data_IF_528843321574
#
_entry.id   IF_528843321574
#
_cell.length_a   1.000
_cell.length_b   1.000
_cell.length_c   1.000
_cell.angle_alpha   90.00
_cell.angle_beta   90.00
_cell.angle_gamma   90.00
#
_symmetry.space_group_name_H-M   'P 1'
#
loop_
_entity.id
_entity.type
_entity.pdbx_description
1 polymer ?
#
# COMPACT_ATOMS: atom_id res chain seq x y z
N UNK A 1 -8.21 -56.54 -101.29
CA UNK A 1 -7.63 -54.98 -101.53
C UNK A 1 -7.60 -54.37 -99.74
N UNK A 2 -6.60 -54.73 -99.02
CA UNK A 2 -5.26 -53.57 -98.49
C UNK A 2 -5.58 -52.35 -98.60
N UNK A 3 -5.77 -51.76 -97.48
CA UNK A 3 -4.57 -51.73 -96.24
C UNK A 3 -5.04 -50.82 -95.04
N UNK A 4 -4.83 -51.46 -93.60
CA UNK A 4 -4.09 -50.61 -92.50
C UNK A 4 -5.01 -49.42 -92.19
N UNK A 5 -5.48 -49.00 -90.99
CA UNK A 5 -4.63 -48.45 -89.94
C UNK A 5 -4.94 -48.98 -88.64
N UNK A 6 -4.03 -49.64 -88.00
CA UNK A 6 -4.00 -49.29 -86.23
C UNK A 6 -4.02 -47.93 -85.65
N UNK A 7 -4.33 -47.31 -84.41
CA UNK A 7 -2.77 -46.66 -83.59
C UNK A 7 -4.16 -46.65 -82.00
N UNK A 8 -3.11 -47.46 -81.35
CA UNK A 8 -2.88 -47.42 -79.54
C UNK A 8 -2.22 -46.22 -79.59
N UNK A 9 -2.48 -45.52 -78.65
CA UNK A 9 -1.87 -44.89 -77.40
C UNK A 9 -2.62 -43.76 -76.94
N UNK A 10 -2.55 -44.03 -75.24
CA UNK A 10 -1.89 -43.32 -74.29
C UNK A 10 -2.48 -42.75 -73.45
N UNK A 11 -2.28 -42.77 -71.78
CA UNK A 11 -2.42 -41.52 -71.06
C UNK A 11 -3.97 -41.40 -70.53
N UNK A 12 -3.84 -41.96 -69.58
CA UNK A 12 -3.15 -42.07 -67.76
C UNK A 12 -3.49 -40.83 -67.17
N UNK A 13 -4.19 -40.88 -66.04
CA UNK A 13 -4.19 -39.78 -64.75
C UNK A 13 -4.94 -38.58 -64.43
N UNK A 14 -6.15 -39.37 -63.56
CA UNK A 14 -6.40 -38.67 -62.40
C UNK A 14 -6.55 -36.97 -62.25
N UNK A 15 -7.70 -36.68 -61.90
CA UNK A 15 -8.68 -35.54 -62.04
C UNK A 15 -9.43 -35.58 -60.78
N UNK A 16 -8.84 -35.84 -59.75
CA UNK A 16 -10.03 -36.21 -58.60
C UNK A 16 -9.51 -36.22 -57.12
N UNK A 17 -8.18 -35.53 -56.79
CA UNK A 17 -7.89 -34.93 -55.69
C UNK A 17 -7.00 -33.77 -55.58
N UNK A 18 -7.13 -32.51 -55.80
CA UNK A 18 -6.42 -31.28 -55.51
C UNK A 18 -7.32 -30.02 -54.69
N UNK A 19 -8.16 -30.50 -53.50
CA UNK A 19 -9.12 -29.43 -53.66
C UNK A 19 -9.08 -29.97 -51.50
N UNK A 20 -7.99 -30.54 -51.15
CA UNK A 20 -7.99 -30.78 -49.76
C UNK A 20 -6.82 -29.97 -48.40
N UNK A 21 -5.79 -29.81 -49.50
CA UNK A 21 -4.77 -28.86 -48.91
C UNK A 21 -4.63 -28.06 -48.82
N UNK A 22 -5.21 -26.66 -49.21
CA UNK A 22 -5.17 -25.42 -48.64
C UNK A 22 -5.96 -25.01 -47.30
N UNK A 23 -6.56 -26.04 -46.74
CA UNK A 23 -7.27 -25.64 -45.45
C UNK A 23 -6.89 -25.90 -44.28
N UNK A 24 -5.22 -26.40 -44.31
CA UNK A 24 -4.82 -26.65 -43.41
C UNK A 24 -3.99 -25.81 -42.46
N UNK A 25 -3.60 -24.64 -43.48
CA UNK A 25 -2.52 -23.89 -43.03
C UNK A 25 -3.37 -22.55 -42.23
N UNK A 26 -4.40 -22.72 -41.66
CA UNK A 26 -4.80 -21.00 -41.14
C UNK A 26 -4.66 -21.58 -39.49
N UNK A 27 -4.75 -22.23 -39.20
CA UNK A 27 -4.56 -22.92 -38.05
C UNK A 27 -3.49 -22.55 -36.95
N UNK A 28 -2.85 -21.49 -37.21
CA UNK A 28 -1.70 -20.69 -36.64
C UNK A 28 -1.95 -19.43 -36.26
N UNK A 29 -3.53 -19.14 -36.34
CA UNK A 29 -3.60 -17.94 -35.49
C UNK A 29 -2.62 -17.47 -34.58
N UNK A 30 -2.16 -15.79 -34.65
CA UNK A 30 -1.03 -15.56 -33.91
C UNK A 30 -1.63 -15.18 -32.49
N UNK A 31 -1.69 -16.23 -31.54
CA UNK A 31 -1.28 -15.96 -30.14
C UNK A 31 -0.49 -15.01 -29.29
N UNK A 32 -0.03 -13.91 -30.70
CA UNK A 32 1.39 -13.34 -30.42
C UNK A 32 1.37 -12.13 -29.68
N UNK A 33 -0.08 -11.46 -29.04
CA UNK A 33 -0.17 -10.20 -28.84
C UNK A 33 -0.50 -10.28 -27.37
N UNK A 34 -1.47 -11.28 -27.06
CA UNK A 34 -1.95 -11.64 -25.42
C UNK A 34 -0.20 -11.18 -24.22
N UNK A 35 0.45 -12.07 -24.49
CA UNK A 35 1.25 -12.55 -23.41
C UNK A 35 2.34 -11.17 -23.68
N UNK A 36 2.72 -10.38 -24.61
CA UNK A 36 3.46 -9.37 -24.32
C UNK A 36 2.71 -8.04 -23.88
N UNK A 37 1.47 -7.83 -23.75
CA UNK A 37 0.64 -7.18 -23.12
C UNK A 37 0.90 -7.44 -21.89
N UNK A 38 0.12 -8.64 -21.60
CA UNK A 38 -0.12 -9.40 -20.04
C UNK A 38 1.19 -9.11 -19.30
N UNK A 39 2.77 -9.09 -19.95
CA UNK A 39 3.75 -8.70 -19.13
C UNK A 39 4.05 -7.49 -19.16
N UNK A 40 3.70 -6.67 -19.90
CA UNK A 40 4.00 -4.74 -19.68
C UNK A 40 2.42 -4.43 -18.74
N UNK A 41 1.91 -4.91 -18.93
CA UNK A 41 0.43 -4.51 -18.08
C UNK A 41 1.09 -5.10 -16.08
N UNK A 42 2.24 -6.49 -16.42
CA UNK A 42 2.20 -6.55 -15.02
C UNK A 42 3.62 -5.98 -14.99
N UNK A 43 4.24 -5.70 -15.73
CA UNK A 43 5.61 -4.64 -15.29
C UNK A 43 4.98 -2.89 -14.64
N UNK A 44 3.78 -3.16 -15.17
CA UNK A 44 3.13 -1.32 -14.92
C UNK A 44 2.57 -2.02 -13.42
N UNK A 45 1.49 -2.84 -13.24
CA UNK A 45 1.48 -3.23 -11.60
C UNK A 45 2.33 -3.31 -10.83
N UNK A 46 3.67 -3.68 -11.28
CA UNK A 46 4.95 -3.97 -10.33
C UNK A 46 5.62 -2.54 -10.22
N UNK A 47 5.50 -1.43 -11.17
CA UNK A 47 6.09 -0.76 -10.86
C UNK A 47 5.14 0.63 -10.16
N UNK A 48 3.72 0.78 -10.35
CA UNK A 48 2.99 1.10 -9.29
C UNK A 48 3.06 0.61 -7.98
N UNK A 49 2.97 -0.44 -7.69
CA UNK A 49 2.89 -1.33 -6.22
C UNK A 49 4.83 -0.71 -5.80
N UNK A 50 5.88 -0.72 -6.18
CA UNK A 50 7.16 0.14 -5.32
C UNK A 50 6.59 1.35 -5.45
N UNK A 51 6.23 2.22 -6.47
CA UNK A 51 5.80 4.07 -6.14
C UNK A 51 5.13 3.72 -5.01
N UNK A 52 3.71 2.99 -4.82
CA UNK A 52 3.01 2.86 -3.73
C UNK A 52 4.19 2.64 -1.88
N UNK A 53 4.35 1.25 -2.26
CA UNK A 53 5.95 1.11 -1.09
C UNK A 53 6.45 2.06 -0.57
N UNK A 54 6.98 2.84 -1.71
CA UNK A 54 7.96 3.85 -1.64
C UNK A 54 7.06 5.36 -0.38
N UNK A 55 5.94 5.52 -1.12
CA UNK A 55 4.91 6.71 -0.71
C UNK A 55 4.23 5.94 0.79
N UNK A 56 3.87 4.39 1.10
CA UNK A 56 4.08 3.97 2.61
C UNK A 56 4.92 4.24 3.80
N UNK A 57 6.47 3.69 3.09
CA UNK A 57 8.00 4.08 3.61
C UNK A 57 8.08 5.34 4.08
N UNK A 58 7.23 6.48 3.35
CA UNK A 58 7.66 7.92 3.91
C UNK A 58 6.81 8.29 4.33
N UNK A 59 5.50 7.74 4.62
CA UNK A 59 4.40 7.97 5.70
C UNK A 59 5.16 7.36 6.70
N UNK A 60 5.22 6.22 6.84
CA UNK A 60 5.82 5.58 8.32
C UNK A 60 6.90 6.66 8.76
N UNK A 61 8.14 7.26 8.21
CA UNK A 61 9.37 7.77 8.31
C UNK A 61 8.68 9.16 8.92
N UNK A 62 7.59 9.64 8.41
CA UNK A 62 7.20 10.98 8.89
C UNK A 62 6.13 10.64 10.21
N UNK A 63 5.66 9.54 10.29
CA UNK A 63 4.54 9.29 11.40
C UNK A 63 5.90 8.90 12.63
N UNK A 64 6.96 8.13 11.74
CA UNK A 64 7.85 7.69 13.34
C UNK A 64 8.78 9.03 13.87
N UNK A 65 8.85 10.20 13.33
CA UNK A 65 9.24 11.39 13.84
C UNK A 65 8.33 12.47 14.55
N UNK A 66 7.32 12.22 14.30
CA UNK A 66 6.05 12.46 14.83
C UNK A 66 5.95 12.58 16.07
N UNK A 67 5.67 11.11 15.98
CA UNK A 67 5.71 10.03 17.84
C UNK A 67 6.66 10.71 18.20
N UNK A 68 7.99 10.52 17.96
CA UNK A 68 9.16 10.34 18.64
C UNK A 68 9.29 12.60 19.28
N UNK A 69 8.37 13.02 18.95
CA UNK A 69 8.15 14.61 19.17
C UNK A 69 7.36 14.88 20.01
N UNK A 70 6.21 13.67 19.91
CA UNK A 70 5.01 13.51 20.53
C UNK A 70 5.63 12.88 22.24
N UNK A 71 6.69 12.48 21.96
CA UNK A 71 7.16 12.05 23.74
C UNK A 71 7.52 13.02 24.40
N UNK A 72 8.16 13.80 23.78
CA UNK A 72 8.89 15.06 24.35
C UNK A 72 8.01 15.63 25.08
N UNK A 73 7.10 16.07 24.61
CA UNK A 73 5.96 17.19 24.67
C UNK A 73 4.80 16.61 25.82
N UNK A 74 4.42 15.02 25.45
CA UNK A 74 3.45 14.16 26.42
C UNK A 74 4.58 14.53 28.10
N UNK A 75 5.92 14.52 27.98
CA UNK A 75 6.65 14.61 29.46
C UNK A 75 6.29 15.91 29.95
N UNK A 76 6.39 17.08 29.20
CA UNK A 76 6.24 18.39 29.31
C UNK A 76 4.80 19.04 30.16
N UNK A 77 4.32 18.20 28.95
CA UNK A 77 2.91 18.20 28.97
C UNK A 77 2.16 17.57 30.84
N UNK A 78 2.72 16.34 31.11
CA UNK A 78 2.10 15.81 32.76
C UNK A 78 3.28 16.06 34.00
N UNK A 79 4.48 16.86 33.55
CA UNK A 79 4.82 17.47 34.35
C UNK A 79 4.65 18.28 34.90
N UNK A 80 3.95 19.90 34.08
CA UNK A 80 3.52 20.74 33.92
C UNK A 80 1.97 20.43 34.56
N UNK A 81 1.20 19.45 34.28
CA UNK A 81 0.09 18.97 34.50
C UNK A 81 0.00 18.47 36.25
N UNK A 82 1.33 17.34 36.30
CA UNK A 82 1.66 17.79 37.94
C UNK A 82 1.84 18.44 38.66
N UNK A 83 2.60 19.32 38.45
CA UNK A 83 2.87 20.89 38.88
C UNK A 83 1.86 21.64 39.36
N UNK A 84 0.67 21.82 38.45
CA UNK A 84 -0.14 22.97 38.49
C UNK A 84 -1.24 22.32 39.31
N UNK A 85 -1.24 20.42 39.15
CA UNK A 85 -2.81 19.98 40.15
C UNK A 85 -2.19 20.29 41.95
N UNK A 86 -0.30 20.08 41.95
CA UNK A 86 0.17 20.14 43.37
C UNK A 86 -0.11 21.65 44.05
N UNK A 87 -0.12 22.32 43.16
CA UNK A 87 -0.20 24.19 43.73
C UNK A 87 -1.65 23.78 43.67
N UNK A 88 -2.68 23.47 42.82
CA UNK A 88 -4.11 23.74 43.29
C UNK A 88 -4.20 22.95 44.75
N UNK A 89 -4.37 22.11 44.41
CA UNK A 89 -3.89 20.94 45.97
C UNK A 89 -3.60 21.89 46.75
N UNK A 90 -2.58 22.46 47.10
CA UNK A 90 -2.00 23.21 48.26
C UNK A 90 -3.10 24.79 48.58
N UNK A 91 -3.03 25.26 47.48
CA UNK A 91 -4.21 26.39 47.68
C UNK A 91 -5.30 26.10 48.07
N UNK A 92 -6.01 24.91 47.81
CA UNK A 92 -6.90 24.61 48.31
C UNK A 92 -7.03 23.66 49.77
N UNK A 93 -6.17 23.42 50.05
CA UNK A 93 -5.51 23.05 51.80
C UNK A 93 -5.89 24.32 52.35
N UNK A 94 -5.24 25.23 51.92
CA UNK A 94 -4.79 26.27 52.55
C UNK A 94 -6.31 26.96 52.66
N UNK A 95 -6.92 27.13 51.30
CA UNK A 95 -8.42 27.94 51.41
C UNK A 95 -9.75 27.07 52.36
N UNK A 96 -9.11 25.76 52.28
CA UNK A 96 -9.78 24.99 53.38
C UNK A 96 -9.51 25.27 55.14
N UNK A 97 -8.76 25.62 55.22
CA UNK A 97 -8.48 26.26 56.23
C UNK A 97 -8.48 27.85 56.81
N UNK A 98 -8.41 28.51 55.87
CA UNK A 98 -9.09 30.35 56.13
C UNK A 98 -10.14 30.35 54.76
N UNK A 99 -11.30 29.73 54.93
CA UNK A 99 -12.38 29.81 54.08
C UNK A 99 -13.09 30.89 53.47
N UNK A 100 -12.89 31.86 54.74
CA UNK A 100 -13.76 33.39 54.26
C UNK A 100 -12.42 34.28 53.92
N UNK A 101 -11.53 33.81 53.30
CA UNK A 101 -10.39 34.56 52.46
C UNK A 101 -10.57 34.79 50.91
N UNK A 102 -11.46 35.66 50.82
CA UNK A 102 -11.89 35.80 48.91
C UNK A 102 -9.80 35.78 48.44
N UNK A 103 -9.16 36.44 48.27
CA UNK A 103 -8.16 36.51 48.22
C UNK A 103 -7.49 35.48 47.48
N UNK A 104 -7.73 34.50 48.44
CA UNK A 104 -7.09 32.75 48.54
C UNK A 104 -7.90 32.22 47.25
N UNK A 105 -9.58 32.20 47.84
CA UNK A 105 -10.51 31.64 46.83
C UNK A 105 -9.93 32.11 45.27
N UNK A 106 -9.72 33.51 45.11
CA UNK A 106 -9.73 33.69 43.71
C UNK A 106 -8.15 33.11 43.44
N UNK A 107 -7.67 33.31 44.35
CA UNK A 107 -6.24 32.52 43.42
C UNK A 107 -6.12 30.54 43.78
N UNK A 108 -6.99 29.96 44.42
CA UNK A 108 -7.12 28.78 44.47
C UNK A 108 -8.18 28.10 42.96
N UNK A 109 -9.44 29.17 42.89
CA UNK A 109 -10.34 28.75 41.43
C UNK A 109 -9.31 29.09 40.20
N UNK A 110 -7.75 30.00 39.98
CA UNK A 110 -7.01 29.95 38.91
C UNK A 110 -6.77 28.99 38.90
N UNK A 111 -5.32 28.33 40.00
CA UNK A 111 -4.55 27.22 39.94
C UNK A 111 -5.64 26.01 39.47
N UNK A 112 -6.80 25.99 40.61
CA UNK A 112 -7.45 24.83 39.66
C UNK A 112 -7.54 24.77 38.09
N UNK A 113 -8.16 25.92 37.81
CA UNK A 113 -8.29 26.39 36.16
C UNK A 113 -7.34 26.01 35.28
N UNK A 114 -6.27 26.26 35.78
CA UNK A 114 -4.72 25.89 35.15
C UNK A 114 -4.56 24.74 34.96
N UNK A 115 -4.98 23.77 36.72
CA UNK A 115 -4.58 22.26 36.52
C UNK A 115 -4.95 21.78 35.58
N UNK A 116 -6.89 22.01 35.54
CA UNK A 116 -7.74 21.69 34.60
C UNK A 116 -7.12 21.52 33.34
N UNK A 117 -6.77 22.94 32.52
CA UNK A 117 -6.55 22.90 31.38
C UNK A 117 -4.70 22.42 31.04
N UNK A 118 -3.69 22.21 31.85
CA UNK A 118 -2.58 21.26 31.49
C UNK A 118 -2.61 19.79 31.71
N UNK A 119 -4.18 19.51 32.69
CA UNK A 119 -4.54 17.82 32.37
C UNK A 119 -5.14 17.75 30.94
N UNK A 120 -5.61 18.61 30.40
CA UNK A 120 -6.59 18.69 29.05
C UNK A 120 -5.38 18.47 28.55
N UNK A 121 -4.21 19.54 28.07
CA UNK A 121 -3.59 19.53 26.82
C UNK A 121 -2.40 17.87 27.28
N UNK A 122 -2.81 17.46 28.49
CA UNK A 122 -1.44 15.88 28.33
C UNK A 122 -2.50 14.87 27.84
N UNK A 123 -3.63 14.83 28.56
CA UNK A 123 -5.04 13.94 27.87
C UNK A 123 -4.99 14.07 25.93
N UNK A 124 -4.91 15.15 25.36
CA UNK A 124 -4.62 15.43 23.89
C UNK A 124 -3.93 14.59 23.33
N UNK A 125 -2.33 15.22 23.74
CA UNK A 125 -1.27 14.86 23.30
C UNK A 125 -1.14 13.14 23.38
N UNK A 126 -1.76 12.26 24.98
CA UNK A 126 -1.37 11.15 25.16
C UNK A 126 -2.73 10.66 24.04
N UNK A 127 -3.66 10.72 23.63
CA UNK A 127 -4.48 10.26 22.46
C UNK A 127 -3.92 10.83 20.88
N UNK A 128 -3.30 11.94 20.59
CA UNK A 128 -2.63 11.96 19.57
C UNK A 128 -1.80 10.99 19.46
N UNK A 129 -0.57 10.61 20.21
CA UNK A 129 0.39 9.38 20.51
C UNK A 129 0.01 8.10 20.30
N UNK A 130 -1.34 7.76 20.89
CA UNK A 130 -2.31 6.49 20.58
C UNK A 130 -2.00 6.51 19.16
N UNK A 131 -2.73 7.54 17.98
CA UNK A 131 -3.28 7.42 17.34
C UNK A 131 -2.54 7.34 16.26
N UNK A 132 -1.12 8.14 16.25
CA UNK A 132 0.22 7.93 15.64
C UNK A 132 1.05 6.44 15.62
N UNK A 133 1.03 5.91 17.07
CA UNK A 133 1.67 4.71 17.09
C UNK A 133 0.45 3.58 16.41
N UNK A 134 -0.66 3.68 16.63
CA UNK A 134 -1.46 2.94 15.78
C UNK A 134 -1.66 3.30 13.97
N UNK A 135 -1.37 4.30 13.83
CA UNK A 135 -1.11 4.68 12.36
C UNK A 135 -0.04 4.06 12.00
N UNK A 136 1.44 4.09 12.61
CA UNK A 136 2.41 3.37 12.41
C UNK A 136 2.42 1.62 12.47
N UNK A 137 1.62 1.28 13.35
CA UNK A 137 1.08 -0.20 12.76
C UNK A 137 0.62 -0.64 11.65
N UNK A 138 -0.15 -0.03 11.64
CA UNK A 138 -1.00 -0.10 10.04
C UNK A 138 -0.31 -0.02 9.05
N UNK A 139 1.09 0.93 8.91
CA UNK A 139 2.09 0.84 7.70
C UNK A 139 2.71 -0.06 8.06
N UNK A 140 3.40 -0.86 8.96
CA UNK A 140 3.80 -1.22 8.64
C UNK A 140 3.11 -3.11 8.41
N UNK A 141 2.15 -3.34 8.62
CA UNK A 141 1.58 -4.46 7.80
C UNK A 141 1.12 -4.26 6.60
N UNK A 142 0.61 -2.89 6.18
CA UNK A 142 0.61 -2.48 4.64
C UNK A 142 1.83 -2.64 3.94
N UNK A 143 3.03 -2.37 4.38
CA UNK A 143 4.45 -2.45 3.87
C UNK A 143 4.25 -4.08 3.52
N UNK A 144 4.35 -5.02 4.34
CA UNK A 144 4.17 -6.18 4.54
C UNK A 144 3.87 -6.87 3.21
N UNK A 145 2.11 -6.74 3.39
CA UNK A 145 1.43 -6.62 2.31
C UNK A 145 1.84 -6.09 0.96
N UNK A 146 2.46 -5.50 0.70
CA UNK A 146 2.52 -5.00 -0.73
C UNK A 146 3.99 -5.50 -0.75
N UNK A 147 4.75 -5.98 0.27
CA UNK A 147 5.92 -6.79 -0.41
C UNK A 147 5.41 -8.18 -0.48
N UNK A 148 4.63 -8.51 -0.10
CA UNK A 148 4.74 -9.84 -0.33
C UNK A 148 3.52 -10.02 -1.78
N UNK A 149 2.89 -9.03 -2.58
CA UNK A 149 2.13 -8.77 -3.15
C UNK A 149 3.24 -8.64 -4.92
N UNK A 150 4.34 -7.30 -4.19
CA UNK A 150 5.57 -7.12 -4.95
C UNK A 150 6.21 -8.76 -5.79
N UNK A 151 6.57 -9.64 -4.67
CA UNK A 151 7.21 -10.85 -4.75
C UNK A 151 6.37 -11.93 -6.03
N UNK A 152 4.59 -11.74 -5.21
CA UNK A 152 4.21 -12.47 -6.48
C UNK A 152 3.99 -12.36 -7.70
N UNK A 153 3.79 -11.03 -7.88
CA UNK A 153 3.81 -10.40 -9.11
C UNK A 153 5.22 -10.51 -9.72
N UNK A 154 6.25 -10.11 -9.19
CA UNK A 154 7.93 -10.54 -9.76
C UNK A 154 7.57 -12.04 -10.27
N UNK A 155 7.03 -12.77 -9.30
CA UNK A 155 7.73 -14.22 -9.96
C UNK A 155 6.64 -14.57 -11.20
N UNK A 156 5.45 -14.06 -11.08
CA UNK A 156 4.66 -13.80 -12.48
C UNK A 156 5.14 -13.80 -13.53
N UNK A 157 5.89 -12.58 -13.67
CA UNK A 157 6.43 -12.10 -14.83
C UNK A 157 7.93 -12.87 -15.57
N UNK A 158 8.33 -13.36 -14.29
CA UNK A 158 9.86 -14.51 -14.35
C UNK A 158 9.41 -16.00 -15.06
N UNK A 159 8.24 -16.24 -14.80
CA UNK A 159 7.56 -17.15 -15.34
C UNK A 159 6.95 -17.34 -16.50
N UNK A 160 6.65 -15.99 -17.05
CA UNK A 160 6.30 -16.07 -18.44
C UNK A 160 7.19 -16.28 -19.66
N UNK A 161 6.97 -17.12 -20.54
CA UNK A 161 7.94 -17.58 -21.05
C UNK A 161 8.10 -16.34 -22.60
N UNK A 162 9.52 -16.78 -22.44
CA UNK A 162 9.92 -15.05 -23.59
C UNK A 162 9.94 -15.74 -24.78
N UNK A 163 8.56 -15.01 -25.74
CA UNK A 163 9.11 -15.97 -26.89
C UNK A 163 10.16 -14.95 -27.70
N UNK A 164 10.74 -14.91 -27.62
CA UNK A 164 11.96 -14.10 -28.23
C UNK A 164 13.06 -15.45 -28.74
N UNK A 165 12.53 -16.59 -29.17
CA UNK A 165 13.61 -17.09 -30.21
C UNK A 165 12.87 -17.61 -31.45
N UNK A 166 13.12 -16.96 -32.29
CA UNK A 166 12.93 -17.08 -33.65
C UNK A 166 14.21 -17.99 -33.75
N UNK A 167 13.94 -18.80 -34.11
CA UNK A 167 14.72 -19.69 -35.16
C UNK A 167 14.51 -18.95 -36.67
#
# INVERSE_FOLDING_TARGET
>A
MIRRKTMFKKGVQFKGLFIFVVLAMIACSNKINSQKIDRLESQRALLALNTYLNEVNLKLERTTLENESLISDIDKANQNASASAADAKKLSDQLSSDPGNQKLAKKASKAANKAARDAKKAGKLNVEFGDTTEMLKMYKEEIASTRDKLKDLKSKIEFMPNTNKSN
#
